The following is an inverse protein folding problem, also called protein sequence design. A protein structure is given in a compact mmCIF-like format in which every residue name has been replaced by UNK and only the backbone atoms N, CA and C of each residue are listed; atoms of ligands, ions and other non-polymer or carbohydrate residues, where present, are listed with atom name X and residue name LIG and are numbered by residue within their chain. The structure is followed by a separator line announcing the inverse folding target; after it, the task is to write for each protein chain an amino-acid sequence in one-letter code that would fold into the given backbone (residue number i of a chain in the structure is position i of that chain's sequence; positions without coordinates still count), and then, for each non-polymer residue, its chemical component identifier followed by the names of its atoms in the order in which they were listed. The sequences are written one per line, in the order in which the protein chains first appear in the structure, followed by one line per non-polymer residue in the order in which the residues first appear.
data_IF_801970103089
#
_entry.id   IF_801970103089
#
_cell.length_a   1.000
_cell.length_b   1.000
_cell.length_c   1.000
_cell.angle_alpha   90.00
_cell.angle_beta   90.00
_cell.angle_gamma   90.00
#
_symmetry.space_group_name_H-M   'P 1'
#
loop_
_entity.id
_entity.type
_entity.pdbx_description
1 polymer ?
#
# COMPACT_ATOMS: atom_id res chain seq x y z
N UNK A 1 -6.20 -5.82 -13.06
CA UNK A 1 -5.81 -5.16 -11.69
C UNK A 1 -4.15 -4.66 -11.58
N UNK A 2 -3.84 -3.48 -11.53
CA UNK A 2 -2.50 -2.70 -12.14
C UNK A 2 -1.96 -3.31 -11.17
N UNK A 3 -0.08 -3.77 -11.23
CA UNK A 3 0.93 -4.27 -11.03
C UNK A 3 1.46 -2.96 -10.16
N UNK A 4 1.00 -2.56 -8.56
CA UNK A 4 2.04 -1.53 -8.38
C UNK A 4 2.95 -1.84 -7.75
N UNK A 5 4.11 -2.68 -8.05
CA UNK A 5 5.35 -3.09 -7.42
C UNK A 5 6.36 -2.14 -7.99
N UNK A 6 6.64 -1.29 -8.66
CA UNK A 6 7.48 0.00 -8.96
C UNK A 6 6.81 0.94 -9.27
N UNK A 7 7.32 2.23 -8.47
CA UNK A 7 7.00 3.83 -9.03
C UNK A 7 7.79 3.86 -9.72
N UNK A 8 7.67 5.67 -10.08
CA UNK A 8 8.81 6.80 -10.94
C UNK A 8 8.46 7.92 -10.58
N UNK A 9 9.65 8.49 -9.67
CA UNK A 9 9.58 10.05 -9.05
C UNK A 9 10.33 10.57 -9.64
N UNK A 10 10.66 11.48 -9.81
CA UNK A 10 11.52 12.25 -10.91
C UNK A 10 13.04 11.59 -11.37
N UNK A 11 12.67 10.36 -12.38
CA UNK A 11 13.63 9.68 -12.96
C UNK A 11 14.26 8.89 -11.74
N UNK A 12 13.77 8.58 -11.31
CA UNK A 12 14.06 7.28 -9.94
C UNK A 12 13.08 6.23 -10.01
N UNK A 13 13.30 5.15 -10.14
CA UNK A 13 13.05 4.20 -10.22
C UNK A 13 13.14 3.40 -8.57
N UNK A 14 11.66 2.98 -7.94
CA UNK A 14 11.42 2.86 -6.85
C UNK A 14 11.35 0.92 -6.94
N UNK A 15 11.16 0.25 -6.11
CA UNK A 15 10.39 -1.01 -5.74
C UNK A 15 9.97 -0.95 -4.20
N UNK A 16 8.52 -1.36 -4.27
CA UNK A 16 8.45 -1.35 -3.06
C UNK A 16 8.98 -2.63 -2.31
N UNK A 17 8.91 -2.35 -0.78
CA UNK A 17 9.75 -3.37 0.53
C UNK A 17 8.48 -3.62 1.41
N UNK A 18 7.39 -2.80 1.29
CA UNK A 18 6.30 -3.14 2.30
C UNK A 18 4.97 -2.27 1.94
N UNK A 19 4.01 -2.98 2.01
CA UNK A 19 2.76 -2.62 1.28
C UNK A 19 2.22 -2.30 2.56
N UNK A 20 1.71 -1.48 2.70
CA UNK A 20 0.73 -0.29 4.40
C UNK A 20 0.62 0.66 3.99
N UNK A 21 -1.00 0.76 4.84
CA UNK A 21 -1.53 1.94 4.85
C UNK A 21 -2.05 1.82 6.17
N UNK A 22 -2.29 3.31 6.36
CA UNK A 22 -2.45 4.08 7.36
C UNK A 22 -4.05 4.79 7.07
N UNK A 23 -5.29 3.86 8.49
CA UNK A 23 -6.72 4.80 8.62
C UNK A 23 -6.50 5.47 9.14
N UNK A 24 -6.75 6.96 9.28
CA UNK A 24 -6.97 8.30 9.71
C UNK A 24 -8.14 8.22 10.64
N UNK A 25 -9.09 7.32 10.37
CA UNK A 25 -10.35 7.06 11.22
C UNK A 25 -10.38 6.70 12.35
N UNK A 26 -9.49 5.52 12.65
CA UNK A 26 -9.22 4.72 13.42
C UNK A 26 -7.85 4.59 13.77
N UNK A 27 -6.75 5.34 12.92
CA UNK A 27 -5.65 5.52 13.58
C UNK A 27 -4.75 4.00 13.56
N UNK A 28 -5.27 3.51 12.86
CA UNK A 28 -4.79 1.47 12.43
C UNK A 28 -4.04 1.97 11.24
N UNK A 29 -2.74 1.24 11.07
CA UNK A 29 -1.80 1.15 10.63
C UNK A 29 -2.13 -0.48 10.03
N UNK A 30 -2.26 -1.03 8.53
CA UNK A 30 -2.37 -2.28 8.34
C UNK A 30 -1.40 -2.57 7.02
N UNK A 31 -1.02 -4.17 7.41
CA UNK A 31 0.37 -4.60 6.17
C UNK A 31 -0.42 -5.52 5.55
N UNK A 32 -0.06 -5.45 4.37
CA UNK A 32 -0.77 -7.16 3.25
C UNK A 32 0.84 -7.94 3.49
N UNK A 33 1.48 -8.79 3.60
CA UNK A 33 2.26 -9.01 3.57
C UNK A 33 2.63 -10.05 2.03
N UNK A 34 1.54 -10.34 1.28
CA UNK A 34 1.56 -12.18 0.52
C UNK A 34 0.29 -11.67 -0.33
N UNK A 35 -0.09 -12.09 -1.36
CA UNK A 35 -1.02 -12.00 -2.52
C UNK A 35 -2.17 -12.06 -1.98
N UNK A 36 -2.35 -13.27 -1.30
CA UNK A 36 -3.42 -13.78 -0.65
C UNK A 36 -4.08 -13.76 0.60
N UNK A 37 -3.65 -12.60 0.91
CA UNK A 37 -3.52 -11.38 2.74
C UNK A 37 -5.02 -10.64 2.13
N UNK A 38 -5.42 -10.48 3.08
CA UNK A 38 -6.43 -9.52 3.26
C UNK A 38 -6.18 -8.61 4.26
N UNK A 39 -6.57 -7.84 4.74
CA UNK A 39 -5.91 -7.34 5.98
C UNK A 39 -6.72 -6.21 5.85
N UNK A 40 -7.38 -5.81 7.09
CA UNK A 40 -8.82 -4.49 6.88
C UNK A 40 -8.41 -4.15 7.92
N UNK A 41 -8.53 -2.84 8.40
CA UNK A 41 -8.77 -2.10 9.78
C UNK A 41 -9.47 -2.03 10.74
N UNK A 42 -9.41 -1.73 12.09
CA UNK A 42 -10.27 -1.75 12.98
C UNK A 42 -11.82 -1.16 12.37
N UNK A 43 -11.75 -0.31 11.77
CA UNK A 43 -13.09 0.11 11.78
C UNK A 43 -13.40 -0.01 10.35
N UNK A 44 -13.09 -1.20 9.92
CA UNK A 44 -13.56 -1.36 8.48
C UNK A 44 -13.76 -0.66 7.18
N UNK A 45 -13.41 0.46 7.36
CA UNK A 45 -12.67 1.70 6.42
C UNK A 45 -11.89 1.58 5.38
N UNK A 46 -10.98 0.74 5.45
CA UNK A 46 -9.83 0.44 5.21
C UNK A 46 -9.44 -0.79 5.02
N UNK A 47 -9.48 -1.64 3.71
CA UNK A 47 -9.03 -2.94 3.33
C UNK A 47 -7.63 -2.80 2.37
N UNK A 48 -6.36 -3.46 2.73
CA UNK A 48 -5.79 -4.21 1.53
C UNK A 48 -5.57 -5.51 1.90
N UNK A 49 -4.85 -5.94 0.08
CA UNK A 49 -4.71 -7.23 -0.06
C UNK A 49 -3.73 -7.10 -1.21
N UNK A 50 -2.96 -8.47 -1.67
CA UNK A 50 -2.25 -8.72 -2.70
C UNK A 50 -0.90 -8.20 -2.13
N UNK A 51 -0.34 -7.58 -1.26
CA UNK A 51 0.91 -7.96 -0.92
C UNK A 51 1.21 -6.88 -1.91
N UNK A 52 3.18 -7.03 -1.70
CA UNK A 52 3.90 -6.01 -2.54
C UNK A 52 3.90 -6.37 -4.08
N UNK A 53 2.98 -7.44 -4.55
CA UNK A 53 3.25 -7.81 -5.89
C UNK A 53 2.05 -7.33 -6.57
N UNK A 54 1.12 -7.32 -6.03
CA UNK A 54 -0.48 -7.18 -6.29
C UNK A 54 -1.15 -6.32 -6.08
N UNK A 55 -0.70 -5.20 -4.99
CA UNK A 55 -1.20 -4.26 -3.91
C UNK A 55 -2.43 -3.62 -4.30
N UNK A 56 -3.25 -4.15 -3.68
CA UNK A 56 -4.87 -3.25 -3.81
C UNK A 56 -5.38 -2.73 -2.58
N UNK A 57 -5.86 -1.67 -2.82
CA UNK A 57 -6.33 -0.63 -2.06
C UNK A 57 -7.93 -0.42 -1.86
N UNK A 58 -9.21 -1.03 -1.45
CA UNK A 58 -10.09 -0.46 -1.26
C UNK A 58 -10.54 0.17 -0.15
N UNK A 59 -11.46 1.09 0.12
CA UNK A 59 -11.85 2.51 1.11
C UNK A 59 -13.28 2.98 0.93
N UNK A 60 -14.17 3.17 1.54
CA UNK A 60 -14.95 4.16 1.27
C UNK A 60 -14.87 5.47 1.61
N UNK A 61 -13.46 6.04 2.16
CA UNK A 61 -13.25 7.37 2.15
C UNK A 61 -11.74 7.20 2.28
N UNK A 62 -11.26 7.71 0.82
CA UNK A 62 -9.88 7.91 -0.09
C UNK A 62 -9.07 8.73 0.98
N UNK A 63 -9.81 10.25 1.26
CA UNK A 63 -8.82 11.19 1.93
C UNK A 63 -8.79 11.54 3.40
N UNK A 64 -9.61 10.19 3.91
CA UNK A 64 -8.83 9.44 5.06
C UNK A 64 -8.28 8.40 5.43
N UNK A 65 -6.72 8.26 4.45
CA UNK A 65 -5.98 7.30 4.22
C UNK A 65 -4.93 7.71 3.77
N UNK A 66 -3.92 6.81 4.29
CA UNK A 66 -2.38 7.89 4.25
C UNK A 66 -1.45 6.43 3.66
N UNK A 67 -1.17 6.49 2.65
CA UNK A 67 0.18 5.63 2.32
C UNK A 67 1.16 5.52 2.83
N UNK A 68 1.38 4.34 3.81
CA UNK A 68 2.89 4.80 4.81
C UNK A 68 3.84 3.33 4.36
N UNK A 69 3.54 2.69 3.02
CA UNK A 69 4.22 1.86 2.04
C UNK A 69 5.83 2.16 2.27
N UNK A 70 6.77 1.03 2.09
CA UNK A 70 8.11 1.25 2.32
C UNK A 70 8.36 1.22 0.73
N UNK A 71 9.78 2.01 0.68
CA UNK A 71 10.44 2.03 -1.22
C UNK A 71 11.61 2.51 -1.25
N UNK A 72 12.06 1.03 -1.83
CA UNK A 72 13.97 1.40 -1.69
C UNK A 72 14.04 1.30 -3.01
N UNK A 73 15.09 2.77 -3.66
CA UNK A 73 15.19 3.19 -5.06
C UNK A 73 16.14 2.10 -5.59
N UNK A 74 15.63 1.71 -6.92
CA UNK A 74 16.42 0.35 -7.41
C UNK A 74 17.43 0.79 -9.11
N UNK A 75 16.91 1.94 -9.20
CA UNK A 75 17.41 2.51 -10.51
C UNK A 75 17.12 4.07 -10.96
N UNK A 76 18.07 4.62 -10.86
CA UNK A 76 18.37 5.98 -11.39
C UNK A 76 18.27 5.83 -13.29
N UNK A 77 17.40 6.85 -13.49
CA UNK A 77 17.64 6.83 -15.58
C UNK A 77 18.44 8.20 -15.47
#
# INVERSE_FOLDING_TARGET
MTRMKTKTVDGKIYEMTRFMYTCNICNDTIESNTEHTIVRCKCENLTISGGIQYGGMVASFHDLITDVSEWKLIKIN
#
